data_IF_919931796176
#
_entry.id   IF_919931796176
#
_cell.length_a   1.000
_cell.length_b   1.000
_cell.length_c   1.000
_cell.angle_alpha   90.00
_cell.angle_beta   90.00
_cell.angle_gamma   90.00
#
_symmetry.space_group_name_H-M   'P 1'
#
loop_
_entity.id
_entity.type
_entity.pdbx_description
1 polymer ?
#
# COMPACT_ATOMS: atom_id res chain seq x y z
N UNK A 1 -28.34 -7.39 4.86
CA UNK A 1 -27.27 -6.32 6.14
C UNK A 1 -26.07 -6.39 5.25
N UNK A 2 -25.39 -5.61 4.72
CA UNK A 2 -24.28 -5.29 3.94
C UNK A 2 -23.19 -4.69 4.82
N UNK A 3 -22.21 -5.83 5.25
CA UNK A 3 -20.76 -5.73 5.57
C UNK A 3 -19.60 -4.92 4.54
N UNK A 4 -19.01 -3.99 4.49
CA UNK A 4 -18.31 -3.22 3.18
C UNK A 4 -16.77 -3.07 3.63
N UNK A 5 -16.24 -2.94 2.66
CA UNK A 5 -14.82 -3.75 2.37
C UNK A 5 -13.37 -3.24 2.30
N UNK A 6 -13.43 -1.68 1.68
CA UNK A 6 -12.12 -0.85 1.69
C UNK A 6 -12.27 0.91 2.93
N UNK A 7 -12.01 1.76 2.82
CA UNK A 7 -12.35 2.54 3.18
C UNK A 7 -13.55 3.56 2.71
N UNK A 8 -14.07 4.20 3.28
CA UNK A 8 -15.32 5.31 2.81
C UNK A 8 -14.31 6.66 2.22
N UNK A 9 -13.68 6.48 1.43
CA UNK A 9 -13.19 7.51 0.39
C UNK A 9 -14.02 8.65 0.51
N UNK A 10 -13.35 9.84 0.65
CA UNK A 10 -14.24 11.34 0.94
C UNK A 10 -14.34 11.13 -0.80
N UNK A 11 -15.61 10.82 -1.66
CA UNK A 11 -16.15 10.90 -3.26
C UNK A 11 -16.65 9.75 -3.95
N UNK A 12 -16.15 8.90 -2.91
CA UNK A 12 -16.99 7.26 -3.57
C UNK A 12 -17.94 6.95 -2.68
N UNK A 13 -19.32 6.17 -2.99
CA UNK A 13 -20.10 5.49 -2.16
C UNK A 13 -20.31 4.20 -1.72
N UNK A 14 -18.75 3.24 -1.49
CA UNK A 14 -18.86 2.21 -1.54
C UNK A 14 -17.70 1.84 0.00
N UNK A 15 -18.25 1.03 0.77
CA UNK A 15 -17.88 1.10 2.13
C UNK A 15 -16.31 0.17 2.90
N UNK A 16 -16.67 -0.12 4.11
CA UNK A 16 -15.05 -0.24 4.78
C UNK A 16 -14.69 -1.32 5.60
N UNK A 17 -13.36 -2.01 5.23
CA UNK A 17 -12.97 -2.98 5.72
C UNK A 17 -11.02 -2.84 5.54
N UNK A 18 -10.53 -2.20 6.48
CA UNK A 18 -8.91 -2.49 6.70
C UNK A 18 -8.55 -2.23 7.34
N UNK A 19 -7.56 -3.10 8.62
CA UNK A 19 -7.23 -2.91 9.48
C UNK A 19 -5.81 -2.32 9.46
N UNK A 20 -5.64 -1.53 10.51
CA UNK A 20 -4.41 -0.25 9.68
C UNK A 20 -2.84 -1.06 9.63
N UNK A 21 -2.54 -0.37 8.70
CA UNK A 21 -0.79 -1.21 7.92
C UNK A 21 -1.12 -1.84 6.79
N UNK A 22 -1.75 -2.38 6.39
CA UNK A 22 -2.28 -2.60 5.27
C UNK A 22 -2.66 -1.63 3.76
N UNK A 23 -2.63 -2.26 2.70
CA UNK A 23 -3.08 -0.79 1.69
C UNK A 23 -3.00 -2.43 0.57
N UNK A 24 -3.97 -2.73 -0.05
CA UNK A 24 -4.46 -4.14 -0.61
C UNK A 24 -4.27 -2.82 -2.18
N UNK A 25 -3.93 -2.93 -3.28
CA UNK A 25 -4.27 -1.99 -4.63
C UNK A 25 -5.83 -2.71 -5.32
N UNK A 26 -6.89 -2.86 -5.16
CA UNK A 26 -7.84 -3.58 -5.93
C UNK A 26 -9.19 -2.29 -5.36
N UNK A 27 -9.09 -1.19 -6.50
CA UNK A 27 -10.45 -0.45 -6.45
C UNK A 27 -10.53 0.76 -6.91
N UNK A 28 -11.27 0.69 -8.49
CA UNK A 28 -11.88 1.52 -8.71
C UNK A 28 -11.05 2.94 -9.94
N UNK A 29 -11.12 1.80 -11.27
CA UNK A 29 -11.97 2.22 -12.19
C UNK A 29 -12.25 1.29 -13.54
N UNK A 30 -12.08 0.06 -13.21
CA UNK A 30 -12.30 -1.33 -13.89
C UNK A 30 -13.22 -1.81 -12.66
N UNK A 31 -14.26 -1.41 -12.32
CA UNK A 31 -15.62 -2.78 -11.70
C UNK A 31 -15.45 -4.03 -12.46
N UNK A 32 -14.15 -4.96 -12.67
CA UNK A 32 -14.39 -6.20 -12.70
C UNK A 32 -15.18 -7.05 -11.37
N UNK A 33 -16.29 -6.87 -11.89
CA UNK A 33 -17.50 -7.63 -11.23
C UNK A 33 -17.03 -8.65 -10.87
N UNK A 34 -16.83 -8.92 -9.50
CA UNK A 34 -16.58 -10.66 -9.42
C UNK A 34 -14.86 -11.24 -9.32
N UNK A 35 -13.97 -9.81 -9.39
CA UNK A 35 -13.01 -9.87 -9.57
C UNK A 35 -12.26 -11.08 -8.82
N UNK A 36 -12.83 -11.56 -7.17
CA UNK A 36 -12.55 -12.07 -6.32
C UNK A 36 -12.93 -13.44 -6.81
N UNK A 37 -14.28 -13.54 -7.38
CA UNK A 37 -14.71 -14.80 -8.05
C UNK A 37 -14.14 -15.32 -9.11
N UNK A 38 -13.93 -14.62 -10.07
CA UNK A 38 -13.11 -15.04 -11.33
C UNK A 38 -11.63 -15.29 -10.95
N UNK A 39 -10.79 -14.80 -10.03
CA UNK A 39 -9.80 -15.32 -9.16
C UNK A 39 -9.85 -16.52 -8.53
N UNK A 40 -10.69 -17.19 -7.89
CA UNK A 40 -11.37 -18.28 -7.52
C UNK A 40 -11.75 -19.28 -8.46
N UNK A 41 -12.71 -19.04 -9.06
CA UNK A 41 -12.89 -19.73 -10.58
C UNK A 41 -11.20 -20.66 -11.18
N UNK A 42 -10.29 -19.54 -11.10
CA UNK A 42 -9.07 -19.86 -12.08
C UNK A 42 -8.12 -20.72 -11.17
N UNK A 43 -8.35 -20.11 -9.57
CA UNK A 43 -7.32 -21.06 -8.23
C UNK A 43 -8.36 -22.35 -8.57
N UNK A 44 -9.67 -22.63 -8.83
CA UNK A 44 -10.15 -23.99 -9.03
C UNK A 44 -9.59 -25.12 -9.81
N UNK A 45 -9.30 -24.06 -11.78
CA UNK A 45 -9.01 -25.26 -12.71
C UNK A 45 -7.66 -24.73 -12.55
N UNK A 46 -6.73 -24.21 -12.10
CA UNK A 46 -5.38 -24.80 -11.65
C UNK A 46 -4.70 -24.54 -10.55
N UNK A 47 -3.82 -25.53 -10.34
CA UNK A 47 -3.47 -25.77 -8.85
C UNK A 47 -2.05 -24.34 -8.78
N UNK A 48 -1.47 -24.34 -9.91
CA UNK A 48 -0.41 -23.38 -10.21
C UNK A 48 -0.67 -22.01 -10.28
N UNK A 49 -2.09 -21.61 -10.98
CA UNK A 49 -2.44 -20.13 -11.04
C UNK A 49 -1.90 -19.36 -9.45
N UNK A 50 -2.03 -19.66 -8.64
CA UNK A 50 -1.83 -18.80 -7.24
C UNK A 50 -0.24 -18.81 -7.15
N UNK A 51 0.12 -19.78 -8.07
CA UNK A 51 1.91 -19.51 -7.60
C UNK A 51 2.16 -18.53 -8.96
N UNK A 52 1.53 -18.64 -9.94
CA UNK A 52 2.05 -17.35 -11.07
C UNK A 52 1.38 -15.90 -10.99
N UNK A 53 0.16 -16.17 -10.48
CA UNK A 53 -0.80 -14.98 -9.95
C UNK A 53 0.57 -14.07 -9.23
N UNK A 54 0.91 -14.73 -7.83
CA UNK A 54 1.47 -14.38 -7.09
C UNK A 54 3.31 -13.55 -7.22
N UNK A 55 3.17 -14.53 -8.35
CA UNK A 55 4.61 -13.41 -8.88
C UNK A 55 4.34 -12.15 -9.67
N UNK A 56 3.19 -12.24 -10.33
CA UNK A 56 2.79 -10.90 -11.09
C UNK A 56 2.66 -10.12 -10.60
N UNK A 57 2.13 -10.58 -9.44
CA UNK A 57 1.55 -9.02 -8.30
C UNK A 57 2.42 -9.07 -7.44
N UNK A 58 3.59 -9.90 -7.06
CA UNK A 58 4.76 -9.23 -6.65
C UNK A 58 5.39 -8.27 -7.49
N UNK A 59 5.41 -8.43 -8.62
CA UNK A 59 6.08 -7.95 -10.06
C UNK A 59 5.71 -6.28 -9.34
N UNK A 60 4.23 -6.24 -9.73
CA UNK A 60 3.55 -4.58 -9.57
C UNK A 60 3.91 -4.09 -8.29
N UNK A 61 3.72 -4.79 -7.22
CA UNK A 61 4.11 -4.18 -5.71
C UNK A 61 5.20 -3.69 -5.67
N UNK A 62 6.05 -4.53 -6.30
CA UNK A 62 7.74 -3.95 -6.20
C UNK A 62 8.26 -2.70 -6.95
N UNK A 63 7.44 -2.84 -8.22
CA UNK A 63 7.41 -1.36 -8.99
C UNK A 63 6.93 -0.10 -8.28
N UNK A 64 5.41 -0.15 -7.18
CA UNK A 64 5.06 0.52 -6.90
C UNK A 64 6.14 0.99 -5.42
N UNK A 65 6.36 -0.16 -4.75
CA UNK A 65 7.40 0.14 -3.35
C UNK A 65 8.86 1.11 -3.95
N UNK A 66 8.97 0.67 -5.32
CA UNK A 66 10.36 1.41 -5.82
C UNK A 66 9.75 3.05 -6.18
N UNK A 67 8.83 3.09 -6.85
CA UNK A 67 8.57 4.54 -7.15
C UNK A 67 7.97 5.30 -5.57
N UNK A 68 7.15 5.06 -4.56
CA UNK A 68 6.99 5.27 -3.73
C UNK A 68 8.35 6.18 -2.59
N UNK A 69 9.18 4.69 -2.46
CA UNK A 69 10.25 5.27 -2.23
C UNK A 69 10.88 6.79 -2.87
N UNK A 70 11.04 6.43 -4.00
CA UNK A 70 11.73 7.22 -4.62
C UNK A 70 10.91 8.83 -4.13
N UNK A 71 9.59 9.07 -4.16
CA UNK A 71 8.69 10.16 -4.12
C UNK A 71 8.86 10.39 -2.32
N UNK A 72 9.15 9.01 -1.67
CA UNK A 72 9.40 9.54 0.18
C UNK A 72 11.01 10.48 -0.21
N UNK A 73 11.22 10.65 -0.95
CA UNK A 73 12.68 11.17 -1.14
C UNK A 73 12.64 12.76 -1.56
N UNK A 74 11.29 12.90 -2.45
CA UNK A 74 10.71 14.07 -2.83
C UNK A 74 10.26 15.22 -1.79
N UNK A 75 9.65 14.63 -0.80
CA UNK A 75 9.00 15.14 0.11
C UNK A 75 9.28 16.28 1.06
N UNK A 76 9.25 16.98 1.12
CA UNK A 76 9.95 18.13 2.47
C UNK A 76 10.07 17.68 3.79
N UNK A 77 11.09 18.10 4.65
CA UNK A 77 11.41 16.88 5.93
C UNK A 77 11.72 15.32 5.70
N UNK A 78 12.07 15.34 4.29
CA UNK A 78 12.44 13.60 3.30
C UNK A 78 12.99 12.54 4.58
N UNK A 79 13.68 13.09 5.19
CA UNK A 79 14.44 12.07 6.61
C UNK A 79 13.69 11.02 6.96
N UNK A 80 12.07 11.94 7.41
CA UNK A 80 11.36 10.80 8.26
C UNK A 80 10.55 9.52 7.18
N UNK A 81 10.10 10.22 6.07
CA UNK A 81 9.39 9.72 4.85
C UNK A 81 10.41 8.38 4.31
N UNK A 82 11.80 8.52 3.59
CA UNK A 82 12.42 7.89 3.60
C UNK A 82 12.77 6.65 4.65
N UNK A 83 12.74 6.53 5.96
CA UNK A 83 13.19 5.93 7.13
C UNK A 83 12.02 5.21 6.73
N UNK A 84 10.88 5.78 7.20
CA UNK A 84 9.38 4.68 6.78
C UNK A 84 9.33 3.96 5.57
N UNK A 85 9.60 4.63 4.53
CA UNK A 85 9.34 4.10 3.02
C UNK A 85 10.48 2.82 3.02
N UNK A 86 11.75 2.79 3.89
CA UNK A 86 12.32 1.70 3.67
C UNK A 86 11.87 0.67 4.70
N UNK A 87 10.46 0.45 5.12
CA UNK A 87 9.58 0.06 6.46
C UNK A 87 8.61 -1.16 5.26
N UNK A 88 8.38 -0.40 4.04
CA UNK A 88 7.51 -0.12 3.18
C UNK A 88 8.24 -1.99 2.34
N UNK A 89 7.39 -2.85 2.10
CA UNK A 89 7.38 -3.87 1.53
C UNK A 89 7.02 -4.95 0.68
N UNK A 90 6.81 -5.03 -0.89
CA UNK A 90 6.10 -5.65 -1.12
C UNK A 90 5.89 -7.19 -1.06
N UNK A 91 4.50 -7.53 -1.05
CA UNK A 91 4.33 -9.24 -0.03
C UNK A 91 3.95 -9.86 -1.41
N UNK A 92 4.42 -10.78 -1.35
CA UNK A 92 4.28 -11.97 -2.70
C UNK A 92 2.74 -12.93 -1.78
N UNK A 93 1.70 -11.75 -2.65
CA UNK A 93 0.32 -12.71 -2.41
C UNK A 93 -0.51 -12.14 -3.41
N UNK A 94 -1.52 -13.12 -4.19
CA UNK A 94 -2.25 -12.72 -4.91
C UNK A 94 -3.06 -11.66 -5.79
N UNK A 95 -3.04 -10.38 -4.95
CA UNK A 95 -3.24 -9.33 -5.50
C UNK A 95 -1.51 -8.26 -4.86
N UNK A 96 -1.76 -7.14 -5.56
CA UNK A 96 -0.82 -6.47 -5.44
C UNK A 96 -0.47 -5.94 -4.03
N UNK A 97 0.19 -6.09 -3.17
CA UNK A 97 0.41 -6.10 -1.96
C UNK A 97 1.44 -5.27 -1.11
N UNK A 98 1.46 -3.89 -0.63
CA UNK A 98 2.27 -3.48 -0.09
C UNK A 98 2.40 -3.30 1.90
N UNK A 99 3.19 -3.72 2.51
CA UNK A 99 2.84 -4.09 4.21
C UNK A 99 3.85 -3.62 4.55
N UNK A 100 3.88 -2.49 5.65
CA UNK A 100 4.30 -1.85 6.24
C UNK A 100 5.10 -2.58 7.02
N UNK A 101 5.98 -2.91 7.42
CA UNK A 101 6.96 -3.57 8.99
C UNK A 101 7.10 -2.55 9.74
N UNK A 102 5.67 -2.22 10.40
CA UNK A 102 5.31 -1.29 11.28
C UNK A 102 5.58 -1.25 12.51
N UNK A 103 5.61 -2.65 13.04
CA UNK A 103 6.14 -2.84 14.66
C UNK A 103 7.97 -3.18 14.88
N UNK A 104 8.86 -2.54 13.18
CA UNK A 104 9.75 -2.36 13.39
C UNK A 104 10.33 -1.07 14.06
N UNK A 105 11.05 -1.12 15.18
CA UNK A 105 12.09 0.48 15.32
C UNK A 105 12.23 1.33 14.28
N UNK A 106 11.84 2.35 14.35
CA UNK A 106 11.90 3.46 13.83
C UNK A 106 13.53 4.24 13.90
N UNK A 107 14.17 4.69 12.83
CA UNK A 107 15.44 4.80 12.82
C UNK A 107 15.57 6.08 12.76
N UNK A 108 15.54 7.15 14.04
CA UNK A 108 15.79 8.34 13.86
C UNK A 108 17.06 8.91 14.37
N UNK A 109 17.93 9.68 13.65
CA UNK A 109 19.10 10.05 13.44
C UNK A 109 19.36 11.16 14.57
N UNK A 110 18.77 11.45 14.94
CA UNK A 110 18.72 12.50 16.18
C UNK A 110 18.33 12.38 17.57
N UNK A 111 17.05 11.39 18.00
CA UNK A 111 16.82 10.59 19.00
C UNK A 111 16.68 9.18 18.70
N UNK A 112 17.65 8.21 18.69
CA UNK A 112 17.25 6.96 18.97
C UNK A 112 16.95 5.85 19.63
N UNK A 113 16.26 5.14 19.38
CA UNK A 113 15.43 4.41 20.12
C UNK A 113 16.02 3.95 21.43
N UNK A 114 17.59 3.65 21.62
CA UNK A 114 17.71 3.14 22.78
C UNK A 114 18.03 4.32 24.03
N UNK A 115 17.85 5.08 23.11
CA UNK A 115 17.69 6.40 24.50
C UNK A 115 16.58 6.76 24.50
N UNK A 116 15.41 6.02 24.60
CA UNK A 116 13.77 6.17 24.59
C UNK A 116 13.59 5.44 25.82
N UNK A 117 12.53 5.34 27.00
CA UNK A 117 11.90 4.78 27.64
C UNK A 117 10.39 4.03 26.89
N UNK A 118 9.94 4.46 26.09
CA UNK A 118 9.15 4.05 24.95
C UNK A 118 9.61 4.16 23.64
N UNK A 119 9.38 2.80 23.14
CA UNK A 119 10.46 2.90 21.52
C UNK A 119 9.54 3.46 20.41
N UNK A 120 9.97 3.80 19.52
CA UNK A 120 8.62 4.10 18.50
C UNK A 120 9.04 3.52 17.59
N UNK A 121 8.12 3.12 16.69
CA UNK A 121 7.68 2.12 15.32
C UNK A 121 7.65 2.83 14.25
N UNK A 122 7.39 2.26 13.02
CA UNK A 122 7.67 2.78 11.99
C UNK A 122 6.02 3.00 11.99
N UNK A 123 5.27 2.27 12.37
CA UNK A 123 3.46 2.60 12.30
C UNK A 123 3.66 3.58 12.62
N UNK A 124 4.00 4.42 14.31
CA UNK A 124 3.40 5.25 14.77
C UNK A 124 4.15 6.42 13.93
N UNK A 125 5.22 6.39 13.20
CA UNK A 125 5.87 7.70 12.43
C UNK A 125 4.97 7.57 11.25
N UNK A 126 4.82 6.63 10.64
CA UNK A 126 4.11 7.07 9.04
C UNK A 126 3.07 7.19 8.86
N UNK A 127 1.85 8.06 9.78
CA UNK A 127 0.68 8.71 9.56
C UNK A 127 0.93 10.26 9.51
N UNK A 128 2.21 9.96 10.51
CA UNK A 128 2.74 11.85 10.49
C UNK A 128 3.65 12.09 9.45
N UNK A 129 4.44 11.16 8.64
CA UNK A 129 5.15 11.52 7.48
C UNK A 129 4.33 11.30 6.45
N UNK A 130 3.41 10.64 6.11
CA UNK A 130 2.49 10.33 4.92
C UNK A 130 1.06 11.17 4.88
N UNK A 131 1.04 11.82 6.37
CA UNK A 131 -0.42 12.61 5.93
C UNK A 131 0.00 14.42 6.92
N UNK A 132 0.73 14.31 7.01
CA UNK A 132 1.08 15.88 7.89
C UNK A 132 0.12 15.35 9.62
N UNK A 133 0.97 16.35 10.39
CA UNK A 133 0.39 16.99 11.55
C UNK A 133 0.34 18.29 11.63
N UNK A 134 0.78 19.11 12.77
CA UNK A 134 0.75 20.42 13.36
C UNK A 134 0.06 21.25 14.09
N UNK A 135 -1.02 20.50 14.19
CA UNK A 135 -2.42 20.99 15.59
C UNK A 135 -1.99 20.75 16.47
N UNK A 136 -1.41 19.73 16.85
CA UNK A 136 -0.95 19.68 18.25
C UNK A 136 0.96 19.33 18.53
N UNK A 137 1.57 20.38 19.84
CA UNK A 137 2.53 20.76 19.93
C UNK A 137 3.10 19.29 19.41
N UNK A 138 3.04 18.53 19.77
CA UNK A 138 3.25 16.95 19.78
C UNK A 138 3.31 16.29 17.98
N UNK A 139 2.55 17.07 17.39
CA UNK A 139 2.79 16.30 15.87
C UNK A 139 3.24 17.54 15.18
N UNK A 140 3.78 18.77 15.49
CA UNK A 140 4.63 19.76 14.49
C UNK A 140 6.12 19.54 14.17
N UNK A 141 6.72 18.05 14.21
CA UNK A 141 7.54 17.62 13.69
C UNK A 141 7.59 17.05 12.62
N UNK A 142 6.19 16.71 12.09
CA UNK A 142 5.33 16.30 10.71
C UNK A 142 5.23 18.14 9.75
N UNK A 143 5.39 17.53 8.40
CA UNK A 143 4.48 18.61 7.69
C UNK A 143 3.04 19.12 8.19
N UNK A 144 2.40 20.11 7.43
CA UNK A 144 1.14 20.78 7.69
C UNK A 144 -0.23 19.32 7.16
N UNK A 145 -1.22 19.12 7.87
CA UNK A 145 -1.65 18.07 7.43
C UNK A 145 -2.52 18.53 6.33
N UNK A 146 -2.22 17.60 5.09
CA UNK A 146 -3.34 17.56 4.07
C UNK A 146 -4.15 16.59 3.86
N UNK A 147 -5.00 16.35 4.90
CA UNK A 147 -6.67 15.46 4.86
C UNK A 147 -5.98 13.86 4.19
N UNK A 148 -6.80 13.61 3.40
CA UNK A 148 -6.59 12.09 2.79
C UNK A 148 -5.75 12.13 1.45
N UNK A 149 -5.10 13.32 1.11
CA UNK A 149 -3.99 13.03 0.19
C UNK A 149 -2.87 12.74 0.19
N UNK A 150 -2.54 12.61 1.48
CA UNK A 150 -1.09 11.47 1.34
C UNK A 150 0.25 12.81 0.97
N UNK A 151 1.50 12.43 1.22
CA UNK A 151 2.29 13.15 0.55
C UNK A 151 3.54 12.01 -0.12
N UNK A 152 3.47 11.03 -0.10
CA UNK A 152 4.40 10.29 -0.67
C UNK A 152 3.80 8.52 -1.49
N UNK A 153 2.98 8.02 -0.18
CA UNK A 153 2.59 7.03 -0.33
C UNK A 153 1.46 6.92 -1.16
N UNK A 154 0.21 7.58 -0.74
CA UNK A 154 -1.13 7.27 -1.58
C UNK A 154 -1.51 8.36 -2.55
N UNK A 155 -0.50 9.41 -2.44
CA UNK A 155 -0.39 9.89 -3.87
C UNK A 155 0.83 9.23 -5.01
N UNK A 156 1.43 8.20 -4.82
CA UNK A 156 2.08 7.50 -5.75
C UNK A 156 1.03 6.37 -6.07
N UNK A 157 0.27 5.39 -5.39
CA UNK A 157 -1.14 4.62 -5.45
C UNK A 157 -1.86 4.92 -6.81
N UNK A 158 -2.80 6.29 -5.73
CA UNK A 158 -3.42 6.93 -7.18
C UNK A 158 -3.18 7.54 -8.14
N UNK A 159 -2.39 7.79 -8.34
CA UNK A 159 -1.52 8.20 -9.75
C UNK A 159 -1.29 7.42 -10.59
N UNK A 160 -1.11 6.37 -10.47
CA UNK A 160 -0.71 4.99 -10.57
C UNK A 160 -2.00 3.46 -10.94
N UNK A 161 -2.97 3.83 -10.25
CA UNK A 161 -4.14 3.23 -10.22
C UNK A 161 -4.58 2.43 -11.31
N UNK A 162 -4.62 3.40 -12.77
CA UNK A 162 -5.04 3.12 -13.81
C UNK A 162 -4.11 1.87 -14.35
N UNK A 163 -2.31 2.53 -14.16
CA UNK A 163 -1.61 1.48 -14.60
C UNK A 163 -1.60 -0.12 -14.44
N UNK A 164 -1.77 0.17 -12.49
CA UNK A 164 -1.60 -1.08 -11.98
C UNK A 164 -2.61 -2.18 -12.37
N UNK A 165 -3.90 -1.72 -12.61
CA UNK A 165 -5.48 -2.49 -13.14
C UNK A 165 -4.86 -2.89 -14.47
N UNK A 166 -4.21 -2.44 -15.16
CA UNK A 166 -4.06 -2.44 -16.63
C UNK A 166 -3.20 -3.60 -16.62
N UNK A 167 -2.24 -3.55 -15.80
CA UNK A 167 -0.50 -4.02 -15.66
C UNK A 167 -1.03 -5.81 -14.87
N UNK A 168 -1.83 -5.56 -13.96
CA UNK A 168 -2.53 -6.73 -13.04
C UNK A 168 -3.42 -7.74 -14.23
N UNK A 169 -4.72 -6.84 -14.97
CA UNK A 169 -5.29 -7.71 -15.86
C UNK A 169 -4.53 -8.46 -16.68
N UNK A 170 -3.80 -8.16 -17.49
CA UNK A 170 -2.71 -8.57 -18.46
C UNK A 170 -1.64 -9.29 -17.88
N UNK A 171 -1.27 -9.39 -16.96
CA UNK A 171 -1.23 -10.51 -16.08
C UNK A 171 -1.74 -11.88 -15.78
N UNK A 172 -3.11 -11.40 -15.40
CA UNK A 172 -4.09 -12.44 -14.94
C UNK A 172 -4.46 -13.34 -16.48
N UNK A 173 -4.63 -12.41 -17.82
CA UNK A 173 -4.74 -12.85 -18.98
C UNK A 173 -3.30 -14.12 -19.57
N UNK A 174 -2.54 -13.44 -19.34
CA UNK A 174 -0.83 -14.26 -19.47
C UNK A 174 -0.89 -15.31 -18.69
N UNK A 175 -1.21 -15.43 -17.30
CA UNK A 175 -1.42 -16.78 -17.03
C UNK A 175 -2.39 -17.51 -16.84
N UNK A 176 -3.60 -17.19 -17.45
CA UNK A 176 -4.75 -17.94 -18.03
C UNK A 176 -4.21 -18.43 -19.70
N UNK A 177 -3.95 -17.72 -20.32
CA UNK A 177 -3.29 -18.39 -21.36
C UNK A 177 -1.95 -19.69 -21.21
N UNK A 178 -0.74 -19.20 -20.64
CA UNK A 178 0.34 -19.93 -20.44
C UNK A 178 -0.13 -21.39 -19.50
N UNK A 179 -1.43 -21.85 -18.69
CA UNK A 179 -1.94 -22.75 -18.10
C UNK A 179 -3.34 -23.06 -18.75
N UNK A 180 -3.44 -22.59 -20.17
CA UNK A 180 -4.92 -23.45 -20.59
C UNK A 180 -5.75 -23.04 -20.06
N UNK A 181 -6.12 -22.62 -19.07
CA UNK A 181 -7.52 -22.35 -18.43
C UNK A 181 -8.06 -21.49 -18.69
#
# INVERSE_FOLDING_TARGET
MAFSAFPNLPGDTGGTLGRAGTAAVAGNTVEVKDLFETLRKFQKASKEFNGEMRKVAYQIARGIEGQVRIEAASVSRASQAIQVAKGLRATNDRIPTIKLRGNESFVSKSRPNSKRKTKVTRADVFFGAEFGGGTRPTTRQFLRHRGQSGYFFWPTVRKRKNEIAKEYLEGIDRVVKQLGI
#
